data_IF_628818354081
#
_entry.id   IF_628818354081
#
_cell.length_a   1.000
_cell.length_b   1.000
_cell.length_c   1.000
_cell.angle_alpha   90.00
_cell.angle_beta   90.00
_cell.angle_gamma   90.00
#
_symmetry.space_group_name_H-M   'P 1'
#
loop_
_entity.id
_entity.type
_entity.pdbx_description
1 polymer ?
#
# COMPACT_ATOMS: atom_id res chain seq x y z
N UNK A 1 -6.74 3.20 -0.12
CA UNK A 1 -5.12 3.23 0.67
C UNK A 1 -4.72 4.33 -0.50
N UNK A 2 -4.61 3.90 -1.77
CA UNK A 2 -3.23 4.47 -2.69
C UNK A 2 -3.46 6.00 -2.94
N UNK A 3 -4.78 6.87 -3.00
CA UNK A 3 -4.90 7.93 -3.31
C UNK A 3 -4.21 8.79 -1.90
N UNK A 4 -3.96 7.96 -0.82
CA UNK A 4 -3.66 8.71 0.26
C UNK A 4 -1.47 8.59 0.03
N UNK A 5 -1.01 7.38 -0.55
CA UNK A 5 -0.05 7.95 -0.80
C UNK A 5 1.34 8.60 -1.55
N UNK A 6 1.75 9.61 -1.28
CA UNK A 6 2.37 11.01 -1.55
C UNK A 6 3.21 9.74 -2.86
N UNK A 7 2.88 10.61 -4.42
CA UNK A 7 3.33 10.27 -5.04
C UNK A 7 4.96 9.88 -5.22
N UNK A 8 5.79 10.34 -4.51
CA UNK A 8 7.36 9.95 -4.41
C UNK A 8 7.54 8.35 -3.41
N UNK A 9 6.81 8.22 -2.82
CA UNK A 9 6.49 6.96 -1.75
C UNK A 9 6.00 6.03 -2.99
N UNK A 10 5.20 6.13 -3.81
CA UNK A 10 3.85 5.33 -4.32
C UNK A 10 5.30 4.21 -4.67
N UNK A 11 6.22 4.26 -5.49
CA UNK A 11 6.88 2.97 -5.91
C UNK A 11 6.86 2.28 -5.00
N UNK A 12 7.95 2.83 -4.00
CA UNK A 12 8.37 1.61 -2.44
C UNK A 12 7.11 1.51 -1.75
N UNK A 13 6.45 1.96 -1.68
CA UNK A 13 4.69 1.11 -0.70
C UNK A 13 4.73 -0.01 -1.73
N UNK A 14 4.37 0.26 -3.11
CA UNK A 14 3.88 -1.16 -3.95
C UNK A 14 4.88 -1.88 -3.82
N UNK A 15 6.19 -1.76 -4.24
CA UNK A 15 7.43 -2.93 -3.80
C UNK A 15 7.33 -3.16 -2.63
N UNK A 16 7.41 -2.92 -1.31
CA UNK A 16 6.71 -3.39 -0.29
C UNK A 16 5.86 -4.30 -0.16
N UNK A 17 4.89 -4.19 -0.68
CA UNK A 17 3.42 -4.82 -0.63
C UNK A 17 3.50 -5.80 -1.48
N UNK A 18 4.54 -6.20 -2.71
CA UNK A 18 4.52 -7.12 -3.21
C UNK A 18 3.57 -7.83 -3.85
N UNK A 19 2.35 -7.00 -4.13
CA UNK A 19 1.16 -7.68 -4.80
C UNK A 19 1.19 -7.25 -6.14
N UNK A 20 1.94 -6.51 -6.96
CA UNK A 20 1.74 -6.20 -8.39
C UNK A 20 3.68 -6.36 -8.55
N UNK A 21 3.75 -7.68 -9.55
CA UNK A 21 4.49 -7.62 -10.01
C UNK A 21 5.92 -6.25 -10.88
N UNK A 22 6.96 -6.29 -10.87
CA UNK A 22 8.05 -5.50 -11.18
C UNK A 22 7.86 -5.09 -12.63
N UNK A 23 7.23 -6.13 -13.39
CA UNK A 23 6.68 -6.35 -14.61
C UNK A 23 5.76 -5.41 -15.26
N UNK A 24 4.65 -5.99 -14.15
CA UNK A 24 3.49 -4.99 -13.66
C UNK A 24 3.31 -3.44 -13.34
N UNK A 25 4.84 -3.52 -12.78
CA UNK A 25 4.80 -1.81 -12.34
C UNK A 25 5.39 -1.02 -13.30
N UNK A 26 6.37 -1.51 -13.92
CA UNK A 26 7.13 -1.04 -15.27
C UNK A 26 5.75 -0.64 -16.37
N UNK A 27 4.68 -1.04 -16.47
CA UNK A 27 3.28 -0.75 -17.30
C UNK A 27 3.04 0.38 -16.94
N UNK A 28 3.17 0.86 -15.79
CA UNK A 28 3.02 2.11 -14.95
C UNK A 28 3.76 3.15 -15.78
N UNK A 29 3.10 4.70 -16.01
CA UNK A 29 3.32 5.40 -16.01
C UNK A 29 3.65 6.71 -15.28
N UNK A 30 4.50 6.50 -14.05
CA UNK A 30 4.51 7.20 -12.99
C UNK A 30 4.77 9.01 -12.77
N UNK A 31 5.15 9.36 -14.44
CA UNK A 31 5.06 10.84 -14.38
C UNK A 31 4.18 11.14 -14.74
N UNK A 32 3.09 10.44 -15.17
CA UNK A 32 1.35 10.93 -14.64
C UNK A 32 0.67 11.81 -13.72
N UNK A 33 -0.24 12.91 -13.44
CA UNK A 33 -0.89 12.97 -12.76
C UNK A 33 -1.29 11.92 -11.56
N UNK A 34 -1.46 11.88 -10.63
CA UNK A 34 -1.77 11.18 -9.54
C UNK A 34 -2.82 10.36 -9.72
N UNK A 35 -3.89 11.05 -10.29
CA UNK A 35 -5.37 10.21 -10.40
C UNK A 35 -5.19 8.92 -11.62
N UNK A 36 -4.48 9.30 -12.77
CA UNK A 36 -4.40 8.24 -14.12
C UNK A 36 -3.60 7.19 -13.29
N UNK A 37 -2.33 7.51 -12.87
CA UNK A 37 -1.71 6.62 -12.28
C UNK A 37 -2.39 5.49 -11.17
N UNK A 38 -3.26 6.08 -10.35
CA UNK A 38 -4.04 5.17 -9.19
C UNK A 38 -5.28 4.56 -9.94
N UNK A 39 -5.47 5.00 -11.13
CA UNK A 39 -6.17 4.63 -12.10
C UNK A 39 -6.17 2.93 -13.03
N UNK A 40 -5.19 3.16 -13.40
CA UNK A 40 -4.10 2.18 -13.85
C UNK A 40 -4.20 1.20 -12.54
N UNK A 41 -3.32 1.71 -11.74
CA UNK A 41 -2.97 0.64 -10.61
C UNK A 41 -3.75 -0.33 -9.82
N UNK A 42 -5.43 0.07 -9.76
CA UNK A 42 -6.78 -0.17 -9.77
C UNK A 42 -6.82 -1.24 -10.74
N UNK A 43 -6.83 -1.21 -12.00
CA UNK A 43 -6.67 -1.91 -12.85
C UNK A 43 -6.06 -3.58 -13.11
N UNK A 44 -4.73 -3.55 -12.74
CA UNK A 44 -3.96 -4.55 -12.72
C UNK A 44 -4.24 -5.05 -10.91
N UNK A 45 -5.20 -4.35 -10.20
CA UNK A 45 -5.72 -5.21 -8.65
C UNK A 45 -6.92 -5.79 -9.30
N UNK A 46 -7.80 -5.28 -9.71
CA UNK A 46 -8.97 -5.82 -10.45
C UNK A 46 -8.17 -7.15 -11.70
N UNK A 47 -7.59 -7.18 -12.42
CA UNK A 47 -6.82 -8.42 -12.98
C UNK A 47 -6.67 -9.35 -12.44
N UNK A 48 -5.52 -9.15 -11.33
CA UNK A 48 -5.41 -10.01 -10.60
C UNK A 48 -5.85 -10.36 -9.14
N UNK A 49 -7.25 -10.08 -9.20
CA UNK A 49 -8.52 -10.03 -8.43
C UNK A 49 -8.41 -9.84 -6.87
N UNK A 50 -7.64 -8.65 -7.07
CA UNK A 50 -7.41 -8.17 -5.65
C UNK A 50 -8.52 -8.47 -4.55
N UNK A 51 -8.23 -9.17 -3.12
CA UNK A 51 -9.02 -9.85 -2.17
C UNK A 51 -9.15 -8.31 -1.14
N UNK A 52 -10.13 -8.77 -0.38
CA UNK A 52 -9.69 -7.98 1.18
C UNK A 52 -8.51 -7.79 2.36
N UNK A 53 -8.21 -8.99 1.80
CA UNK A 53 -6.91 -9.13 2.54
C UNK A 53 -5.84 -8.71 1.83
N UNK A 54 -5.15 -8.73 0.86
CA UNK A 54 -4.93 -7.86 -0.05
C UNK A 54 -4.55 -6.25 0.29
N UNK A 55 -5.80 -5.67 0.46
CA UNK A 55 -6.09 -4.81 0.76
C UNK A 55 -5.63 -4.29 2.22
N UNK A 56 -6.28 -5.00 2.94
CA UNK A 56 -6.13 -4.86 4.62
C UNK A 56 -4.31 -4.81 4.81
N UNK A 57 -3.37 -5.71 4.14
CA UNK A 57 -2.37 -5.38 4.01
C UNK A 57 -1.30 -4.60 3.21
N UNK A 58 -2.38 -4.01 2.41
CA UNK A 58 -1.39 -2.30 2.06
C UNK A 58 -1.79 -1.58 3.01
N UNK A 59 -2.75 -1.69 3.79
CA UNK A 59 -3.50 -0.77 4.92
C UNK A 59 -2.00 -0.96 6.38
N UNK A 60 -1.47 -2.02 6.26
CA UNK A 60 -0.87 -2.30 7.21
C UNK A 60 0.33 -1.40 7.01
N UNK A 61 1.02 -2.03 5.69
CA UNK A 61 2.12 -1.06 5.44
C UNK A 61 2.01 0.36 4.81
N UNK A 62 1.39 0.83 4.80
CA UNK A 62 0.78 1.96 5.11
C UNK A 62 1.58 3.26 5.78
N UNK A 63 0.35 2.18 7.11
CA UNK A 63 0.62 2.70 8.33
C UNK A 63 2.01 2.31 9.24
N UNK A 64 2.88 1.23 8.92
CA UNK A 64 3.92 0.95 8.84
C UNK A 64 5.66 2.09 8.21
N UNK A 65 5.34 2.81 7.44
CA UNK A 65 5.84 4.13 6.73
C UNK A 65 5.50 5.37 7.52
N UNK A 66 3.90 5.11 7.71
CA UNK A 66 3.48 6.74 8.16
C UNK A 66 3.37 6.68 9.95
N UNK A 67 4.01 5.73 10.53
CA UNK A 67 3.83 6.21 12.16
C UNK A 67 3.70 7.35 12.51
N UNK A 68 4.00 8.27 12.53
CA UNK A 68 3.99 9.51 12.66
C UNK A 68 2.37 10.33 12.33
N UNK A 69 1.72 9.42 11.32
CA UNK A 69 0.51 9.95 11.61
C UNK A 69 -0.53 9.56 12.70
N UNK A 70 -0.03 8.67 13.55
CA UNK A 70 -1.06 7.80 14.77
C UNK A 70 -0.42 8.27 16.04
N UNK A 71 -1.39 8.30 17.11
CA UNK A 71 -0.93 7.95 18.45
C UNK A 71 -1.10 6.72 19.06
N UNK A 72 -0.23 5.99 19.82
CA UNK A 72 0.01 4.57 19.80
C UNK A 72 0.13 4.57 21.12
N UNK A 73 -0.59 3.78 22.03
CA UNK A 73 -0.63 3.00 22.89
C UNK A 73 0.14 2.03 23.64
N UNK A 74 0.70 2.19 24.61
CA UNK A 74 1.24 0.69 25.00
C UNK A 74 1.01 -0.13 26.13
N UNK A 75 1.09 -1.55 25.85
CA UNK A 75 0.24 -2.29 26.66
C UNK A 75 1.40 -3.42 27.29
N UNK A 76 1.05 -4.07 28.77
CA UNK A 76 1.36 -4.44 29.07
C UNK A 76 1.28 -5.95 29.63
N UNK A 77 1.64 -7.10 28.84
CA UNK A 77 0.68 -8.57 29.43
C UNK A 77 1.92 -9.24 29.96
N UNK A 78 0.91 -9.55 31.82
CA UNK A 78 1.40 -10.06 32.58
C UNK A 78 1.25 -11.85 32.17
N UNK A 79 2.48 -12.82 33.00
CA UNK A 79 2.08 -14.25 32.15
C UNK A 79 1.02 -14.43 32.83
N UNK A 80 0.26 -15.63 32.02
CA UNK A 80 -0.79 -16.44 32.75
C UNK A 80 -0.12 -17.15 33.77
N UNK A 81 -1.56 -17.74 34.44
CA UNK A 81 -1.59 -18.67 35.49
C UNK A 81 -0.83 -20.02 35.25
#
# INVERSE_FOLDING_TARGET
TILKIPLNELTTILKAWDFLSENQLQTVNFRQRKESVVQHLIHLCEEKRASLNDAALLDIIYTQFHQHQKVWDVFQMSKGP
#
